data_IF_859754170768
#
_entry.id   IF_859754170768
#
_cell.length_a   1.000
_cell.length_b   1.000
_cell.length_c   1.000
_cell.angle_alpha   90.00
_cell.angle_beta   90.00
_cell.angle_gamma   90.00
#
_symmetry.space_group_name_H-M   'P 1'
#
loop_
_entity.id
_entity.type
_entity.pdbx_description
1 polymer ?
#
# COMPACT_ATOMS: atom_id res chain seq x y z
N UNK A 1 -1.02 -17.26 47.13
CA UNK A 1 0.12 -16.47 45.80
C UNK A 1 -0.72 -15.06 46.53
N UNK A 2 -0.12 -14.03 46.86
CA UNK A 2 -0.79 -12.42 47.00
C UNK A 2 -1.11 -12.08 45.74
N UNK A 3 -1.83 -11.04 45.64
CA UNK A 3 -2.45 -10.44 43.99
C UNK A 3 -0.97 -9.47 43.55
N UNK A 4 0.10 -8.93 44.42
CA UNK A 4 0.99 -8.44 44.50
C UNK A 4 1.93 -9.19 43.34
N UNK A 5 1.75 -10.64 43.77
CA UNK A 5 3.14 -11.58 43.15
C UNK A 5 2.25 -12.24 42.04
N UNK A 6 1.06 -11.85 41.62
CA UNK A 6 0.42 -11.88 40.29
C UNK A 6 0.38 -10.74 39.00
N UNK A 7 0.31 -9.50 39.54
CA UNK A 7 0.55 -8.45 39.29
C UNK A 7 1.92 -8.22 38.76
N UNK A 8 3.36 -9.16 39.32
CA UNK A 8 4.43 -8.81 39.03
C UNK A 8 4.86 -9.72 37.75
N UNK A 9 4.28 -10.94 38.10
CA UNK A 9 4.13 -11.50 37.01
C UNK A 9 3.62 -11.23 35.28
N UNK A 10 2.70 -10.44 35.85
CA UNK A 10 1.59 -10.28 34.06
C UNK A 10 2.32 -8.92 33.98
N UNK A 11 2.78 -8.12 34.92
CA UNK A 11 3.94 -7.14 33.86
C UNK A 11 5.04 -8.03 33.41
N UNK A 12 5.82 -8.36 33.72
CA UNK A 12 7.07 -9.25 33.51
C UNK A 12 6.63 -9.52 31.74
N UNK A 13 5.35 -10.53 31.73
CA UNK A 13 4.96 -11.20 30.64
C UNK A 13 4.58 -10.34 29.66
N UNK A 14 3.72 -9.07 30.28
CA UNK A 14 3.35 -8.18 29.32
C UNK A 14 4.36 -7.24 28.90
N UNK A 15 5.67 -6.91 29.65
CA UNK A 15 7.07 -6.52 29.20
C UNK A 15 7.94 -7.26 27.80
N UNK A 16 7.88 -8.60 28.26
CA UNK A 16 8.24 -9.50 27.51
C UNK A 16 7.63 -9.65 25.46
N UNK A 17 6.25 -9.87 25.86
CA UNK A 17 5.35 -9.81 25.14
C UNK A 17 5.72 -8.30 24.11
N UNK A 18 5.93 -7.10 24.86
CA UNK A 18 6.09 -6.02 24.28
C UNK A 18 7.32 -5.65 23.37
N UNK A 19 8.02 -6.08 24.01
CA UNK A 19 9.59 -5.90 22.90
C UNK A 19 9.85 -7.04 21.98
N UNK A 20 8.74 -7.89 21.39
CA UNK A 20 9.09 -8.95 20.92
C UNK A 20 8.16 -7.94 19.54
N UNK A 21 6.91 -7.11 20.42
CA UNK A 21 6.39 -6.89 19.31
C UNK A 21 6.94 -5.71 18.59
N UNK A 22 7.74 -5.11 19.30
CA UNK A 22 8.28 -3.36 18.85
C UNK A 22 8.92 -3.86 18.25
N UNK A 23 10.01 -5.23 18.42
CA UNK A 23 11.02 -5.48 17.19
C UNK A 23 10.89 -5.68 15.75
N UNK A 24 9.20 -6.36 15.56
CA UNK A 24 8.72 -6.65 14.37
C UNK A 24 7.84 -5.47 13.92
N UNK A 25 7.65 -4.38 14.48
CA UNK A 25 7.40 -3.19 14.30
C UNK A 25 7.92 -2.09 13.82
N UNK A 26 9.45 -2.38 14.31
CA UNK A 26 10.42 -1.44 13.88
C UNK A 26 11.03 -1.95 12.50
N UNK A 27 11.02 -3.27 12.76
CA UNK A 27 11.07 -3.82 11.33
C UNK A 27 10.47 -3.67 9.87
N UNK A 28 9.23 -3.42 10.07
CA UNK A 28 8.22 -3.18 9.52
C UNK A 28 8.48 -1.60 8.62
N UNK A 29 8.58 -0.37 10.12
CA UNK A 29 8.48 0.74 9.68
C UNK A 29 9.65 1.35 8.79
N UNK A 30 11.28 0.37 8.80
CA UNK A 30 12.19 0.87 8.29
C UNK A 30 11.76 0.22 6.52
N UNK A 31 10.85 -0.60 6.58
CA UNK A 31 10.94 -1.31 5.39
C UNK A 31 9.31 -0.33 4.29
N UNK A 32 8.63 0.28 5.41
CA UNK A 32 7.70 0.58 4.75
C UNK A 32 7.79 1.95 3.24
N UNK A 33 8.87 2.90 3.77
CA UNK A 33 9.47 3.77 2.55
C UNK A 33 9.65 2.87 0.81
N UNK A 34 10.46 1.65 1.23
CA UNK A 34 10.73 0.97 0.29
C UNK A 34 9.17 -0.09 -0.45
N UNK A 35 8.24 -0.22 0.70
CA UNK A 35 7.30 -0.37 0.11
C UNK A 35 6.36 -0.17 -0.62
N UNK A 36 6.16 1.38 -0.23
CA UNK A 36 5.20 2.81 -1.16
C UNK A 36 6.49 2.90 -2.48
N UNK A 37 7.25 2.54 -2.47
CA UNK A 37 8.45 2.71 -4.32
C UNK A 37 8.03 1.91 -4.82
N UNK A 38 8.14 0.20 -4.23
CA UNK A 38 7.65 -0.61 -5.21
C UNK A 38 6.75 -0.93 -5.12
N UNK A 39 5.43 -0.15 -4.53
CA UNK A 39 4.09 -0.52 -4.66
C UNK A 39 3.75 0.44 -6.12
N UNK A 40 4.48 1.93 -6.32
CA UNK A 40 4.64 2.72 -7.11
C UNK A 40 5.13 2.48 -8.57
N UNK A 41 6.13 1.51 -8.63
CA UNK A 41 6.76 0.70 -9.46
C UNK A 41 6.18 0.08 -10.13
N UNK A 42 5.34 -1.22 -9.07
CA UNK A 42 4.48 -2.00 -9.91
C UNK A 42 3.26 -1.57 -10.29
N UNK A 43 2.43 -0.93 -9.99
CA UNK A 43 1.43 -0.01 -10.53
C UNK A 43 1.98 0.35 -11.93
N UNK A 44 3.12 0.93 -12.02
CA UNK A 44 3.36 1.60 -12.96
C UNK A 44 3.65 0.54 -14.57
N UNK A 45 3.88 -0.92 -13.89
CA UNK A 45 4.38 -1.67 -14.83
C UNK A 45 3.02 -2.27 -14.89
N UNK A 46 1.76 -2.35 -14.21
CA UNK A 46 0.43 -2.74 -14.82
C UNK A 46 -0.35 -1.71 -15.31
N UNK A 47 0.08 -0.57 -15.28
CA UNK A 47 -0.73 0.48 -15.78
C UNK A 47 -1.49 0.15 -16.81
N UNK A 48 -0.39 0.40 -17.99
CA UNK A 48 -1.00 -0.33 -19.20
C UNK A 48 -1.57 -1.31 -19.50
N UNK A 49 -1.86 -2.32 -18.51
CA UNK A 49 -2.51 -3.47 -18.70
C UNK A 49 -3.85 -3.01 -18.33
N UNK A 50 -4.12 -2.31 -17.14
CA UNK A 50 -5.85 -2.00 -16.45
C UNK A 50 -6.39 -1.49 -17.37
N UNK A 51 -7.89 -2.38 -17.04
CA UNK A 51 -9.28 -1.21 -17.56
C UNK A 51 -9.17 0.48 -17.72
N UNK A 52 -9.83 1.10 -18.60
CA UNK A 52 -10.12 2.32 -18.57
C UNK A 52 -10.37 2.83 -17.17
N UNK A 53 -11.77 2.25 -16.57
CA UNK A 53 -12.03 2.75 -15.74
C UNK A 53 -10.81 2.66 -14.32
N UNK A 54 -9.85 1.96 -14.22
CA UNK A 54 -9.12 1.62 -13.18
C UNK A 54 -8.03 2.80 -13.79
N UNK A 55 -7.60 2.91 -14.53
CA UNK A 55 -6.77 3.81 -15.35
C UNK A 55 -7.42 5.10 -14.93
N UNK A 56 -8.65 5.66 -15.20
CA UNK A 56 -9.15 7.20 -14.51
C UNK A 56 -9.05 6.90 -13.16
N UNK A 57 -8.80 6.15 -12.23
CA UNK A 57 -9.47 6.18 -11.17
C UNK A 57 -7.98 6.52 -10.48
N UNK A 58 -6.62 6.11 -11.15
CA UNK A 58 -5.71 5.77 -10.46
C UNK A 58 -4.63 7.21 -11.76
N UNK A 59 -5.50 8.24 -12.58
CA UNK A 59 -4.82 9.36 -12.69
C UNK A 59 -5.84 10.49 -12.27
N UNK A 60 -6.80 10.26 -11.10
CA UNK A 60 -7.40 11.36 -10.75
C UNK A 60 -8.40 11.87 -11.61
N UNK A 61 -9.16 11.22 -12.98
CA UNK A 61 -9.86 11.35 -13.90
C UNK A 61 -8.82 12.39 -15.22
N UNK A 62 -7.77 12.80 -15.19
CA UNK A 62 -6.99 13.53 -15.95
C UNK A 62 -6.46 12.28 -17.24
N UNK A 63 -6.86 11.12 -17.09
CA UNK A 63 -6.20 10.24 -18.23
C UNK A 63 -7.75 9.71 -18.98
N UNK A 64 -7.42 10.32 -20.56
CA UNK A 64 -8.43 10.31 -21.70
C UNK A 64 -7.78 8.97 -22.28
N UNK A 65 -9.04 8.33 -23.27
CA UNK A 65 -8.56 7.27 -23.88
C UNK A 65 -7.99 8.44 -24.83
N UNK A 66 -8.54 9.08 -25.54
CA UNK A 66 -8.44 9.42 -26.76
C UNK A 66 -6.67 10.16 -27.12
N UNK A 67 -6.13 10.37 -25.77
CA UNK A 67 -5.10 10.65 -25.83
C UNK A 67 -3.76 9.94 -25.50
N UNK A 68 -3.77 8.51 -25.81
CA UNK A 68 -3.13 7.47 -25.53
C UNK A 68 -2.97 6.62 -27.09
N UNK A 69 -1.81 6.39 -27.62
CA UNK A 69 -1.33 5.55 -28.66
C UNK A 69 -2.35 5.71 -30.16
N UNK A 70 -2.31 4.71 -30.43
CA UNK A 70 -3.10 4.62 -31.56
C UNK A 70 -4.61 5.46 -31.84
N UNK A 71 -5.41 5.76 -30.45
CA UNK A 71 -6.70 6.17 -30.38
C UNK A 71 -6.37 7.71 -30.92
N UNK A 72 -5.53 8.44 -30.82
CA UNK A 72 -5.35 9.78 -31.05
C UNK A 72 -5.73 10.21 -32.29
N UNK A 73 -5.22 9.04 -33.50
CA UNK A 73 -5.37 9.57 -34.83
C UNK A 73 -6.88 8.84 -34.83
N UNK A 74 -7.72 8.42 -33.93
CA UNK A 74 -8.99 7.80 -34.48
C UNK A 74 -10.00 8.90 -34.92
N UNK A 75 -10.82 9.30 -36.05
CA UNK A 75 -11.58 9.78 -36.20
C UNK A 75 -13.00 9.56 -35.26
N UNK A 76 -13.28 10.82 -34.52
CA UNK A 76 -14.28 11.17 -33.68
C UNK A 76 -15.62 10.09 -34.01
N UNK A 77 -16.16 9.60 -32.78
CA UNK A 77 -17.25 8.80 -33.07
C UNK A 77 -18.31 9.55 -33.66
N UNK A 78 -18.79 9.62 -34.65
CA UNK A 78 -20.17 10.18 -35.29
C UNK A 78 -20.94 9.81 -34.46
N UNK A 79 -21.75 11.01 -34.60
CA UNK A 79 -23.30 11.53 -33.46
C UNK A 79 -24.31 10.44 -34.37
#
# INVERSE_FOLDING_TARGET
MSKAVYAKIWMSTHNFNARRRYGCLQVGYRLSPWLFVWGVYCVSLVFPALDTEYKKMLSFGIWKKTDVGYNKTAPPPYE
#
